data_IF_571449022381
#
_entry.id   IF_571449022381
#
_cell.length_a   1.000
_cell.length_b   1.000
_cell.length_c   1.000
_cell.angle_alpha   90.00
_cell.angle_beta   90.00
_cell.angle_gamma   90.00
#
_symmetry.space_group_name_H-M   'P 1'
#
loop_
_entity.id
_entity.type
_entity.pdbx_description
1 polymer ?
#
# COMPACT_ATOMS: atom_id res chain seq x y z
N UNK A 1 -22.41 13.84 -21.61
CA UNK A 1 -22.01 14.76 -20.25
C UNK A 1 -20.76 14.45 -19.74
N UNK A 2 -19.82 14.93 -18.91
CA UNK A 2 -18.64 15.02 -18.24
C UNK A 2 -18.61 14.45 -16.88
N UNK A 3 -18.93 13.63 -16.39
CA UNK A 3 -19.00 13.56 -14.59
C UNK A 3 -18.15 14.53 -13.96
N UNK A 4 -18.43 14.67 -12.84
CA UNK A 4 -17.95 15.82 -11.96
C UNK A 4 -16.40 15.55 -11.57
N UNK A 5 -15.30 16.12 -11.37
CA UNK A 5 -14.19 15.28 -11.43
C UNK A 5 -14.05 15.17 -9.25
N UNK A 6 -15.08 16.14 -9.17
CA UNK A 6 -14.50 16.21 -7.73
C UNK A 6 -15.09 14.86 -7.14
N UNK A 7 -15.83 14.32 -7.59
CA UNK A 7 -16.70 13.39 -7.20
C UNK A 7 -16.81 12.05 -7.57
N UNK A 8 -15.60 11.83 -8.98
CA UNK A 8 -14.76 10.78 -9.45
C UNK A 8 -14.10 9.55 -8.27
N UNK A 9 -13.31 10.22 -7.64
CA UNK A 9 -12.84 9.19 -7.03
C UNK A 9 -14.06 8.40 -6.13
N UNK A 10 -14.89 9.59 -5.10
CA UNK A 10 -16.04 8.70 -4.11
C UNK A 10 -16.97 7.45 -5.22
N UNK A 11 -17.09 8.15 -6.18
CA UNK A 11 -18.34 7.21 -7.13
C UNK A 11 -17.56 5.83 -7.42
N UNK A 12 -15.82 5.92 -7.43
CA UNK A 12 -15.41 4.60 -7.56
C UNK A 12 -15.45 3.37 -6.16
N UNK A 13 -15.24 4.49 -5.23
CA UNK A 13 -15.92 3.55 -3.93
C UNK A 13 -16.92 3.11 -3.63
N UNK A 14 -18.27 4.26 -3.87
CA UNK A 14 -18.96 3.45 -4.24
C UNK A 14 -19.99 2.13 -4.75
N UNK A 15 -18.99 2.42 -6.29
CA UNK A 15 -19.14 1.09 -7.11
C UNK A 15 -18.07 0.13 -6.49
N UNK A 16 -17.97 -0.27 -5.92
CA UNK A 16 -17.22 -1.23 -5.02
C UNK A 16 -17.74 -1.44 -3.76
N UNK A 17 -18.62 -1.14 -3.23
CA UNK A 17 -19.62 -0.92 -2.21
C UNK A 17 -18.01 -0.38 -0.40
N UNK A 18 -17.13 0.20 -0.87
CA UNK A 18 -16.21 0.42 0.23
C UNK A 18 -15.82 2.15 0.69
N UNK A 19 -16.97 3.03 0.34
CA UNK A 19 -17.50 4.07 0.57
C UNK A 19 -17.72 4.18 2.14
N UNK A 20 -17.83 5.25 2.96
CA UNK A 20 -17.77 5.62 4.41
C UNK A 20 -19.74 5.43 4.35
N UNK A 21 -20.75 5.18 5.16
CA UNK A 21 -22.13 5.26 5.18
C UNK A 21 -22.42 6.63 5.22
N UNK A 22 -21.97 7.78 5.88
CA UNK A 22 -22.39 9.23 5.86
C UNK A 22 -21.93 10.05 4.51
N UNK A 23 -20.76 9.29 3.76
CA UNK A 23 -20.44 9.82 2.52
C UNK A 23 -20.98 9.48 1.39
N UNK A 24 -21.68 8.20 1.53
CA UNK A 24 -22.64 7.19 0.54
C UNK A 24 -23.77 8.01 0.76
N UNK A 25 -24.52 8.35 1.68
CA UNK A 25 -25.85 9.31 1.14
C UNK A 25 -25.81 10.78 0.81
N UNK A 26 -24.88 11.57 0.88
CA UNK A 26 -24.72 12.61 0.30
C UNK A 26 -24.21 12.46 -1.04
N UNK A 27 -23.56 11.12 -1.47
CA UNK A 27 -22.96 11.26 -3.04
C UNK A 27 -24.56 10.79 -3.60
N UNK A 28 -25.25 9.51 -2.92
CA UNK A 28 -26.44 9.11 -3.62
C UNK A 28 -27.53 10.50 -3.81
N UNK A 29 -27.76 11.20 -3.10
CA UNK A 29 -28.42 12.54 -3.65
C UNK A 29 -27.60 13.41 -4.45
N UNK A 30 -26.42 13.56 -4.76
CA UNK A 30 -25.89 14.16 -6.03
C UNK A 30 -25.92 13.12 -7.32
N UNK A 31 -25.70 11.98 -6.99
CA UNK A 31 -26.12 10.99 -8.56
C UNK A 31 -27.99 11.30 -8.56
N UNK A 32 -28.53 11.22 -8.12
CA UNK A 32 -29.71 11.18 -8.61
C UNK A 32 -29.94 12.71 -9.42
N UNK A 33 -29.12 13.83 -8.40
CA UNK A 33 -29.28 14.95 -9.42
C UNK A 33 -28.57 15.58 -10.49
N UNK A 34 -27.42 14.62 -11.44
CA UNK A 34 -26.68 15.27 -11.53
C UNK A 34 -26.25 13.84 -12.55
N UNK A 35 -26.36 13.72 -13.87
CA UNK A 35 -27.03 12.71 -15.11
C UNK A 35 -25.67 12.39 -15.90
N UNK A 36 -24.47 12.89 -15.69
CA UNK A 36 -22.73 13.07 -15.71
C UNK A 36 -22.52 11.86 -14.73
N UNK A 37 -22.48 12.17 -13.41
CA UNK A 37 -22.11 11.22 -12.63
C UNK A 37 -23.14 9.74 -12.56
N UNK A 38 -24.49 9.68 -12.55
CA UNK A 38 -24.91 8.57 -12.48
C UNK A 38 -24.33 7.69 -14.05
N UNK A 39 -24.79 7.94 -14.97
CA UNK A 39 -23.74 7.43 -16.43
C UNK A 39 -22.87 7.03 -15.96
N UNK A 40 -21.40 7.34 -15.18
CA UNK A 40 -20.03 7.20 -14.60
C UNK A 40 -20.39 6.01 -14.01
N UNK A 41 -21.03 6.13 -12.69
CA UNK A 41 -21.49 5.25 -12.00
C UNK A 41 -21.91 3.97 -12.58
N UNK A 42 -22.95 3.91 -12.99
CA UNK A 42 -23.30 2.67 -13.75
C UNK A 42 -22.07 2.01 -14.27
N UNK A 43 -21.52 2.66 -15.33
CA UNK A 43 -20.47 1.85 -16.57
C UNK A 43 -19.21 1.48 -15.10
N UNK A 44 -18.77 2.43 -14.01
CA UNK A 44 -18.02 1.63 -12.93
C UNK A 44 -18.65 0.50 -12.57
N UNK A 45 -20.05 0.13 -11.90
CA UNK A 45 -20.53 -0.62 -11.34
C UNK A 45 -20.78 -1.71 -12.41
N UNK A 46 -20.93 -1.66 -13.56
CA UNK A 46 -21.27 -2.79 -14.37
C UNK A 46 -19.75 -3.23 -14.23
N UNK A 47 -18.47 -2.57 -14.74
CA UNK A 47 -17.07 -2.82 -14.84
C UNK A 47 -16.46 -3.74 -13.23
N UNK A 48 -17.21 -3.45 -12.35
CA UNK A 48 -16.75 -4.02 -11.15
C UNK A 48 -17.66 -5.09 -10.87
N UNK A 49 -18.63 -5.38 -11.53
CA UNK A 49 -19.36 -7.06 -11.76
C UNK A 49 -18.72 -7.53 -12.41
N UNK A 50 -18.58 -7.28 -13.89
CA UNK A 50 -17.65 -8.05 -14.70
C UNK A 50 -16.34 -8.84 -13.97
N UNK A 51 -15.36 -7.90 -13.22
CA UNK A 51 -14.36 -8.35 -12.44
C UNK A 51 -14.47 -9.14 -11.31
N UNK A 52 -15.52 -8.71 -11.11
CA UNK A 52 -15.80 -9.87 -9.36
C UNK A 52 -16.67 -11.19 -10.00
N UNK A 53 -17.49 -11.24 -10.78
CA UNK A 53 -17.35 -12.79 -11.68
C UNK A 53 -16.22 -13.01 -12.04
N UNK A 54 -15.46 -12.65 -12.77
CA UNK A 54 -14.33 -12.93 -13.72
C UNK A 54 -13.29 -13.54 -11.92
N UNK A 55 -13.46 -12.76 -10.78
CA UNK A 55 -12.45 -13.13 -9.88
C UNK A 55 -12.77 -14.27 -9.27
N UNK A 56 -14.31 -14.42 -9.42
CA UNK A 56 -15.22 -15.72 -8.82
C UNK A 56 -14.96 -17.31 -10.00
N UNK A 57 -14.78 -16.79 -10.89
CA UNK A 57 -14.28 -17.62 -12.12
C UNK A 57 -12.88 -17.92 -12.28
N UNK A 58 -11.69 -17.33 -11.75
CA UNK A 58 -10.38 -17.88 -10.83
C UNK A 58 -10.22 -18.80 -10.39
N UNK A 59 -10.24 -20.35 -10.71
CA UNK A 59 -10.34 -21.36 -9.83
C UNK A 59 -9.06 -21.10 -8.78
N UNK A 60 -9.50 -20.69 -7.46
CA UNK A 60 -8.71 -20.35 -6.38
C UNK A 60 -7.70 -21.46 -5.93
N UNK A 61 -6.49 -20.81 -6.36
CA UNK A 61 -5.16 -21.70 -6.43
C UNK A 61 -4.58 -21.59 -4.95
N UNK A 62 -5.47 -23.20 -4.55
CA UNK A 62 -4.70 -23.24 -3.29
C UNK A 62 -3.30 -23.19 -2.93
N UNK A 63 -2.57 -22.14 -2.24
CA UNK A 63 -1.14 -21.92 -2.04
C UNK A 63 -0.46 -23.29 -1.52
N UNK A 64 0.27 -23.75 -2.26
CA UNK A 64 1.29 -24.95 -2.23
C UNK A 64 1.18 -24.70 -0.92
N UNK A 65 1.57 -26.08 -0.32
CA UNK A 65 1.83 -26.41 1.32
C UNK A 65 3.34 -26.07 1.71
N UNK A 66 4.20 -25.96 0.44
CA UNK A 66 5.59 -25.71 0.48
C UNK A 66 5.54 -23.89 0.44
N UNK A 67 4.53 -23.17 0.09
CA UNK A 67 4.87 -21.97 0.05
C UNK A 67 4.23 -21.67 1.56
N UNK A 68 3.03 -22.43 1.69
CA UNK A 68 2.75 -22.36 3.48
C UNK A 68 4.01 -22.23 4.70
N UNK A 69 4.36 -23.70 4.44
CA UNK A 69 6.14 -23.77 5.26
C UNK A 69 6.67 -23.13 5.14
N UNK A 70 7.55 -22.71 3.88
CA UNK A 70 8.30 -21.58 4.27
C UNK A 70 7.96 -19.96 4.35
N UNK A 71 6.39 -19.70 3.86
CA UNK A 71 6.02 -18.14 4.61
C UNK A 71 6.05 -18.34 6.37
N UNK A 72 5.55 -19.32 6.41
CA UNK A 72 5.33 -19.71 8.25
C UNK A 72 6.75 -19.49 8.82
N UNK A 73 7.60 -20.28 7.76
CA UNK A 73 8.95 -20.12 8.96
C UNK A 73 9.49 -18.84 8.30
N UNK A 74 9.22 -17.90 7.50
CA UNK A 74 10.22 -16.67 7.19
C UNK A 74 9.34 -16.04 7.98
N UNK A 75 7.86 -15.58 8.57
CA UNK A 75 7.36 -14.83 9.64
C UNK A 75 8.30 -15.03 11.16
N UNK A 76 8.33 -16.85 11.44
CA UNK A 76 8.75 -16.33 12.58
C UNK A 76 10.20 -16.80 12.92
N UNK A 77 10.95 -16.48 11.65
CA UNK A 77 12.46 -15.97 12.01
C UNK A 77 12.30 -14.26 12.01
N UNK A 78 11.31 -13.55 11.42
CA UNK A 78 11.05 -12.00 11.52
C UNK A 78 10.81 -12.11 12.73
N UNK A 79 9.72 -13.33 13.47
CA UNK A 79 8.50 -12.74 15.06
C UNK A 79 10.17 -12.93 15.82
N UNK A 80 11.25 -13.86 15.67
CA UNK A 80 12.03 -14.19 16.74
C UNK A 80 13.39 -12.72 16.75
N UNK A 81 13.24 -12.16 15.59
CA UNK A 81 14.21 -10.58 15.54
C UNK A 81 13.21 -9.96 16.24
N UNK A 82 11.94 -10.29 16.26
CA UNK A 82 11.00 -8.69 17.24
C UNK A 82 11.46 -9.31 18.43
N UNK A 83 11.88 -8.20 18.88
CA UNK A 83 12.40 -8.47 20.43
C UNK A 83 10.99 -7.97 21.21
N UNK A 84 10.36 -8.74 21.04
CA UNK A 84 9.00 -8.73 21.60
C UNK A 84 9.03 -9.94 23.19
N UNK A 85 9.91 -9.66 24.09
CA UNK A 85 9.95 -11.09 25.06
C UNK A 85 8.16 -11.10 25.50
N UNK A 86 8.03 -12.62 25.35
CA UNK A 86 6.92 -13.51 25.66
C UNK A 86 6.11 -12.79 27.20
N UNK A 87 5.59 -11.47 26.80
CA UNK A 87 4.28 -11.21 28.39
C UNK A 87 3.80 -12.49 28.01
N UNK A 88 3.40 -13.19 27.90
CA UNK A 88 2.12 -14.10 28.49
C UNK A 88 2.51 -15.54 28.97
N UNK A 89 3.36 -15.47 29.10
CA UNK A 89 3.98 -16.95 29.41
C UNK A 89 4.47 -16.62 31.20
N UNK A 90 4.66 -15.58 31.68
CA UNK A 90 4.87 -15.73 32.74
C UNK A 90 3.80 -14.90 34.08
N UNK A 91 2.68 -15.30 33.55
CA UNK A 91 1.05 -15.40 34.58
C UNK A 91 0.67 -16.37 34.57
N UNK A 92 1.23 -17.55 34.61
CA UNK A 92 0.59 -18.41 34.79
C UNK A 92 1.52 -19.75 35.50
N UNK A 93 2.08 -18.91 36.91
CA UNK A 93 2.66 -20.18 38.23
C UNK A 93 3.07 -19.50 39.44
N UNK A 94 3.02 -18.30 39.71
CA UNK A 94 3.36 -17.76 40.76
C UNK A 94 2.26 -16.87 41.73
N UNK A 95 1.56 -16.99 42.83
CA UNK A 95 0.88 -15.98 43.34
C UNK A 95 1.32 -14.95 43.65
N UNK A 96 1.27 -13.77 42.65
CA UNK A 96 1.54 -12.44 42.44
C UNK A 96 1.04 -11.51 43.71
N UNK A 97 1.69 -11.49 44.52
CA UNK A 97 1.94 -11.03 46.05
C UNK A 97 0.91 -9.63 45.29
N UNK A 98 -0.36 -9.69 45.22
CA UNK A 98 -1.49 -8.27 44.95
C UNK A 98 -0.99 -7.11 46.27
N UNK A 99 -0.32 -7.49 47.08
CA UNK A 99 0.10 -6.08 47.83
C UNK A 99 1.24 -5.43 47.65
N UNK A 100 2.06 -6.01 46.47
CA UNK A 100 2.98 -5.56 45.83
C UNK A 100 2.80 -3.95 43.99
N UNK A 101 1.50 -4.62 44.27
CA UNK A 101 0.95 -3.81 42.83
C UNK A 101 0.80 -2.64 42.96
N UNK A 102 0.24 -2.49 44.39
CA UNK A 102 0.14 -1.19 45.04
C UNK A 102 1.53 -0.14 44.84
N UNK A 103 2.20 -0.63 45.50
CA UNK A 103 3.43 -0.01 45.59
C UNK A 103 4.21 0.56 44.48
N UNK A 104 3.88 -0.21 43.04
CA UNK A 104 4.27 0.12 41.90
C UNK A 104 3.65 0.87 41.29
N UNK A 105 1.88 1.00 41.17
CA UNK A 105 1.21 1.70 40.46
C UNK A 105 1.34 3.39 41.05
N UNK A 106 1.80 3.72 42.18
CA UNK A 106 2.08 5.03 42.74
C UNK A 106 3.49 5.70 42.68
N UNK A 107 4.29 4.53 42.17
CA UNK A 107 5.22 5.41 41.54
C UNK A 107 5.66 5.72 40.15
N UNK A 108 4.33 4.81 38.82
CA UNK A 108 4.99 4.99 37.63
C UNK A 108 4.05 6.63 37.64
N UNK A 109 3.02 7.05 38.49
CA UNK A 109 2.29 8.11 38.09
C UNK A 109 2.83 9.42 38.56
N UNK A 110 3.47 9.10 39.58
CA UNK A 110 4.38 10.53 39.77
C UNK A 110 5.75 10.57 39.19
N UNK A 111 6.05 9.27 38.45
CA UNK A 111 7.06 9.86 37.24
C UNK A 111 6.58 10.34 35.56
N UNK A 112 5.54 9.72 35.79
CA UNK A 112 4.91 10.34 34.23
C UNK A 112 4.30 11.96 34.55
N UNK A 113 3.94 12.50 35.96
CA UNK A 113 3.46 13.39 36.49
C UNK A 113 4.56 14.07 36.54
N UNK A 114 6.08 14.10 36.93
CA UNK A 114 7.14 14.66 36.95
C UNK A 114 8.06 14.59 35.11
N UNK A 115 7.45 14.04 34.77
CA UNK A 115 7.97 14.29 33.21
C UNK A 115 6.93 15.05 32.30
N UNK A 116 5.73 15.40 32.57
CA UNK A 116 4.79 16.07 31.74
C UNK A 116 5.18 17.27 32.67
N UNK A 117 5.63 17.50 33.67
CA UNK A 117 5.53 19.36 34.41
C UNK A 117 7.42 19.16 33.62
N UNK A 118 8.65 18.38 33.43
CA UNK A 118 9.74 18.87 33.01
C UNK A 118 9.94 19.37 32.23
N UNK A 119 8.88 18.71 31.05
CA UNK A 119 8.75 18.96 29.44
C UNK A 119 8.40 19.90 29.44
N UNK A 120 7.17 20.09 30.21
CA UNK A 120 6.44 21.18 30.07
C UNK A 120 7.05 22.87 30.44
N UNK A 121 8.28 22.83 31.38
CA UNK A 121 9.23 24.09 31.59
C UNK A 121 9.74 23.74 30.58
N UNK A 122 10.38 23.18 29.57
CA UNK A 122 11.30 23.33 28.43
C UNK A 122 10.37 23.94 26.97
N UNK A 123 10.11 25.34 27.08
CA UNK A 123 9.72 26.35 26.02
C UNK A 123 10.32 25.46 25.07
N UNK A 124 9.84 25.29 23.83
CA UNK A 124 10.64 25.49 22.17
C UNK A 124 11.10 26.57 22.14
N UNK A 125 12.72 26.58 22.26
CA UNK A 125 13.02 27.76 21.52
C UNK A 125 13.07 27.83 19.99
N UNK A 126 12.28 27.98 19.43
CA UNK A 126 12.39 28.10 17.83
C UNK A 126 13.54 28.03 17.06
N UNK A 127 13.44 26.89 16.65
CA UNK A 127 14.07 26.70 15.43
C UNK A 127 14.12 26.68 13.90
N UNK A 128 14.61 27.58 13.36
CA UNK A 128 13.89 27.92 12.23
C UNK A 128 13.99 26.85 11.17
N UNK A 129 13.50 26.87 9.95
CA UNK A 129 13.03 26.30 9.04
C UNK A 129 14.28 26.38 8.00
N UNK A 130 15.64 25.48 8.21
CA UNK A 130 16.39 25.50 7.37
C UNK A 130 16.09 24.27 5.79
N UNK A 131 16.01 24.89 4.95
CA UNK A 131 15.85 24.47 3.88
C UNK A 131 17.31 23.36 3.78
N UNK A 132 17.41 22.63 3.52
CA UNK A 132 18.46 21.43 3.31
C UNK A 132 18.27 21.31 1.71
N UNK A 133 19.21 21.25 0.87
CA UNK A 133 18.36 20.75 -0.81
C UNK A 133 19.70 19.61 -0.71
N UNK A 134 18.40 18.78 -1.31
CA UNK A 134 18.66 17.09 -1.83
C UNK A 134 20.37 17.59 -2.51
N UNK A 135 21.30 16.61 -2.15
CA UNK A 135 22.13 16.81 -2.76
C UNK A 135 22.17 15.58 -4.20
N UNK A 136 21.68 15.57 -5.26
CA UNK A 136 21.89 14.84 -6.28
C UNK A 136 23.21 14.48 -6.58
N UNK A 137 23.22 13.19 -6.45
CA UNK A 137 24.79 12.86 -6.95
C UNK A 137 24.49 12.12 -8.33
N UNK A 138 24.97 13.09 -9.52
CA UNK A 138 24.87 12.69 -11.08
C UNK A 138 25.93 11.76 -10.95
N UNK A 139 24.81 10.36 -11.21
CA UNK A 139 25.45 8.92 -12.09
C UNK A 139 25.23 9.33 -13.25
N UNK A 140 26.46 9.89 -14.04
CA UNK A 140 26.30 10.18 -15.58
C UNK A 140 26.68 8.43 -15.43
N UNK A 141 26.48 7.46 -16.10
CA UNK A 141 26.36 6.38 -16.53
C UNK A 141 25.58 6.23 -17.73
N UNK A 142 25.65 6.30 -18.92
CA UNK A 142 24.78 5.33 -20.18
C UNK A 142 25.83 3.99 -20.02
N UNK A 143 25.19 3.13 -19.45
CA UNK A 143 24.81 1.70 -19.05
C UNK A 143 23.57 1.30 -20.12
N UNK A 144 23.88 1.11 -21.64
CA UNK A 144 22.80 0.28 -22.20
C UNK A 144 22.44 -1.32 -21.18
N UNK A 145 22.10 -0.79 -19.97
CA UNK A 145 21.33 -2.02 -19.34
C UNK A 145 19.91 -2.16 -20.24
N UNK A 146 19.36 -3.40 -21.06
CA UNK A 146 18.44 -3.66 -21.39
C UNK A 146 17.32 -4.03 -19.95
N UNK A 147 16.19 -2.85 -20.29
CA UNK A 147 15.33 -2.51 -19.51
C UNK A 147 14.89 -3.65 -19.22
N UNK A 148 15.11 -4.27 -18.20
CA UNK A 148 13.84 -5.79 -17.76
C UNK A 148 13.09 -5.48 -17.09
N UNK A 149 12.04 -6.43 -17.12
CA UNK A 149 10.43 -5.88 -16.22
C UNK A 149 11.12 -6.14 -14.89
N UNK A 150 12.16 -6.47 -14.29
CA UNK A 150 12.40 -6.98 -12.60
C UNK A 150 12.84 -5.00 -12.36
N UNK A 151 13.18 -4.08 -13.19
CA UNK A 151 13.52 -2.54 -13.13
C UNK A 151 12.27 -1.67 -12.69
N UNK A 152 11.17 -2.05 -13.26
CA UNK A 152 10.10 -1.50 -13.37
C UNK A 152 9.41 -1.73 -12.53
N UNK A 153 9.31 -3.64 -11.75
CA UNK A 153 8.93 -3.58 -10.51
C UNK A 153 9.22 -2.89 -9.22
N UNK A 154 10.92 -3.01 -9.40
CA UNK A 154 11.69 -1.56 -8.53
C UNK A 154 11.15 -0.35 -8.23
N UNK A 155 10.44 -0.07 -9.65
CA UNK A 155 10.54 1.22 -9.62
C UNK A 155 8.76 1.36 -9.71
N UNK A 156 8.17 0.80 -9.68
CA UNK A 156 6.66 0.83 -8.96
C UNK A 156 6.29 0.30 -7.62
N UNK A 157 7.34 -0.20 -6.71
CA UNK A 157 7.34 -0.48 -5.41
C UNK A 157 7.83 0.64 -4.62
N UNK A 158 8.64 1.91 -5.26
CA UNK A 158 9.10 2.99 -4.79
C UNK A 158 8.61 3.73 -5.16
N UNK A 159 7.77 4.37 -6.20
CA UNK A 159 6.77 5.15 -6.21
C UNK A 159 6.13 5.16 -7.76
N UNK A 160 5.06 5.27 -7.83
CA UNK A 160 4.62 5.13 -8.94
C UNK A 160 4.51 6.77 -10.43
N UNK A 161 5.04 7.51 -9.63
CA UNK A 161 5.45 8.70 -10.16
C UNK A 161 6.29 8.88 -10.79
N UNK A 162 7.59 7.85 -10.54
CA UNK A 162 9.19 7.49 -10.80
C UNK A 162 8.72 6.79 -12.32
N UNK A 163 7.54 5.97 -12.28
CA UNK A 163 7.40 4.86 -13.30
C UNK A 163 6.75 5.19 -14.08
N UNK A 164 6.36 6.50 -13.92
CA UNK A 164 5.25 6.83 -14.75
C UNK A 164 6.23 7.87 -15.77
N UNK A 165 7.71 8.69 -14.86
CA UNK A 165 8.16 9.64 -16.03
C UNK A 165 8.99 8.54 -16.56
N UNK A 166 9.48 7.49 -16.11
CA UNK A 166 10.20 6.60 -16.75
C UNK A 166 10.04 6.20 -18.18
N UNK A 167 8.46 5.57 -17.99
CA UNK A 167 7.38 5.47 -19.46
C UNK A 167 6.83 6.28 -20.38
N UNK A 168 7.21 7.51 -19.65
CA UNK A 168 7.08 8.99 -20.54
C UNK A 168 8.51 9.28 -21.40
N UNK A 169 9.41 8.93 -20.51
CA UNK A 169 10.92 9.64 -21.23
C UNK A 169 10.77 8.13 -22.35
N UNK A 170 10.68 6.72 -22.10
CA UNK A 170 11.02 5.79 -23.28
C UNK A 170 10.05 5.66 -24.34
N UNK A 171 8.49 6.17 -24.14
CA UNK A 171 7.64 6.94 -24.83
C UNK A 171 8.41 7.97 -25.67
N UNK A 172 8.92 9.12 -25.13
CA UNK A 172 9.49 9.93 -26.18
C UNK A 172 10.95 9.53 -27.07
N UNK A 173 11.47 8.52 -26.14
CA UNK A 173 13.04 8.16 -26.77
C UNK A 173 12.79 7.03 -28.26
N UNK A 174 11.45 6.09 -28.33
CA UNK A 174 11.09 5.74 -29.39
C UNK A 174 10.53 6.09 -30.18
N UNK A 175 11.04 6.52 -31.59
CA UNK A 175 10.33 6.90 -32.82
C UNK A 175 10.03 5.41 -33.28
N UNK A 176 8.70 5.29 -33.23
CA UNK A 176 8.11 4.06 -34.02
C UNK A 176 8.73 2.95 -34.49
N UNK A 177 9.27 2.03 -33.59
CA UNK A 177 9.62 0.74 -34.41
C UNK A 177 9.06 -0.05 -33.71
N UNK A 178 8.16 -0.33 -34.61
CA UNK A 178 6.88 -1.61 -33.94
C UNK A 178 7.23 -2.84 -34.41
N UNK A 179 8.14 -3.19 -33.28
CA UNK A 179 7.93 -4.69 -33.27
C UNK A 179 6.83 -5.25 -32.30
N UNK A 180 5.16 -5.82 -33.36
CA UNK A 180 3.97 -5.95 -32.55
C UNK A 180 4.89 -7.42 -33.19
N UNK A 181 5.19 -7.63 -31.62
CA UNK A 181 5.23 -9.33 -30.72
C UNK A 181 3.94 -9.81 -30.70
N UNK A 182 3.16 -10.35 -32.18
CA UNK A 182 1.66 -10.84 -31.46
C UNK A 182 1.82 -12.36 -31.42
N UNK A 183 1.35 -12.74 -30.63
CA UNK A 183 1.64 -14.00 -29.83
C UNK A 183 1.59 -15.58 -30.59
N UNK A 184 1.74 -15.38 -31.96
CA UNK A 184 1.40 -16.15 -32.87
C UNK A 184 2.97 -16.87 -33.08
N UNK A 185 3.79 -16.32 -32.73
CA UNK A 185 5.27 -16.65 -33.49
C UNK A 185 5.84 -17.83 -31.78
N UNK A 186 5.24 -18.00 -30.43
CA UNK A 186 5.49 -18.46 -29.57
C UNK A 186 5.08 -20.47 -29.57
N UNK A 187 4.15 -20.55 -30.77
CA UNK A 187 3.78 -21.80 -30.80
C UNK A 187 4.34 -22.67 -32.21
N UNK A 188 5.37 -21.80 -32.55
CA UNK A 188 6.16 -22.61 -33.86
C UNK A 188 7.90 -23.26 -33.34
N UNK A 189 8.03 -22.59 -31.79
CA UNK A 189 8.88 -23.19 -31.47
C UNK A 189 8.89 -24.03 -30.40
N UNK A 190 7.75 -24.50 -29.53
CA UNK A 190 7.50 -25.80 -28.99
C UNK A 190 7.15 -26.90 -29.77
N UNK A 191 7.18 -26.74 -31.17
CA UNK A 191 6.52 -27.80 -32.07
C UNK A 191 7.40 -28.54 -32.86
N UNK A 192 8.74 -28.92 -32.33
CA UNK A 192 9.65 -29.72 -32.93
C UNK A 192 10.63 -30.23 -31.50
N UNK A 193 9.74 -31.24 -30.84
CA UNK A 193 10.55 -32.21 -30.74
C UNK A 193 9.87 -33.55 -29.89
#
# INVERSE_FOLDING_TARGET
>A
MKPCTKNQKALSWLAIGALEEGDEAELRVHVENCSGCRQHLEKISRLAGELATAAQAVPEKKPSDLFHRQLTRRIKVESRRSLWPSFGGRLRGEKFAWSTAFAMAGTAEVLVAWFLISTSHRRPTTVEQSANPIRSVPINREVEVEQTFGSYRMLANRSLDLLDQELTAEAKKSPVNTQTYTLSSLAKVIGTD
#
